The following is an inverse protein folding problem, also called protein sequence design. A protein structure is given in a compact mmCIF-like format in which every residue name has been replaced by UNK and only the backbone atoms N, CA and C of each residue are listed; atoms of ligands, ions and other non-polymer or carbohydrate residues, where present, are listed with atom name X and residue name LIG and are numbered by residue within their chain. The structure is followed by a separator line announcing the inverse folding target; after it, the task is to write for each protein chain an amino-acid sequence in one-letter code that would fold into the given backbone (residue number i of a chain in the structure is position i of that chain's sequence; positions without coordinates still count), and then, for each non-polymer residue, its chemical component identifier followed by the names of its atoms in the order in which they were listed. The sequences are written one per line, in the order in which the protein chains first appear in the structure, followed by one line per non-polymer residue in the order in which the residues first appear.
data_IF_312292531998
#
_entry.id   IF_312292531998
#
_cell.length_a   1.000
_cell.length_b   1.000
_cell.length_c   1.000
_cell.angle_alpha   90.00
_cell.angle_beta   90.00
_cell.angle_gamma   90.00
#
_symmetry.space_group_name_H-M   'P 1'
#
loop_
_entity.id
_entity.type
_entity.pdbx_description
1 polymer ?
#
# COMPACT_ATOMS: atom_id res chain seq x y z
N UNK A 1 -29.78 -6.48 -2.41
CA UNK A 1 -29.14 -4.93 -3.33
C UNK A 1 -27.51 -4.87 -2.39
N UNK A 2 -27.36 -5.58 -1.40
CA UNK A 2 -25.85 -5.40 -0.55
C UNK A 2 -25.52 -6.75 -1.49
N UNK A 3 -25.66 -7.47 -1.30
CA UNK A 3 -25.18 -9.30 -2.41
C UNK A 3 -24.60 -8.95 -3.82
N UNK A 4 -25.28 -7.92 -4.43
CA UNK A 4 -25.02 -7.79 -5.96
C UNK A 4 -23.78 -6.62 -6.02
N UNK A 5 -23.96 -5.89 -4.92
CA UNK A 5 -22.76 -4.82 -4.87
C UNK A 5 -21.43 -5.01 -4.23
N UNK A 6 -21.16 -6.10 -3.37
CA UNK A 6 -20.22 -6.91 -3.31
C UNK A 6 -19.87 -7.68 -4.38
N UNK A 7 -20.35 -8.14 -4.89
CA UNK A 7 -19.98 -9.10 -6.41
C UNK A 7 -19.43 -8.38 -7.34
N UNK A 8 -19.17 -7.11 -7.54
CA UNK A 8 -18.68 -6.24 -8.70
C UNK A 8 -17.41 -5.25 -8.52
N UNK A 9 -17.22 -5.20 -7.22
CA UNK A 9 -16.63 -3.85 -6.48
C UNK A 9 -15.39 -5.27 -5.83
N UNK A 10 -13.95 -5.28 -5.51
CA UNK A 10 -13.14 -5.28 -5.23
C UNK A 10 -12.41 -4.11 -4.01
N UNK A 11 -12.49 -4.66 -2.86
CA UNK A 11 -12.23 -3.92 -1.73
C UNK A 11 -10.73 -4.19 -1.05
N UNK A 12 -10.02 -3.54 -0.93
CA UNK A 12 -8.39 -4.26 -0.22
C UNK A 12 -8.11 -2.69 0.62
N UNK A 13 -7.96 -3.23 2.27
CA UNK A 13 -7.00 -2.55 3.31
C UNK A 13 -5.69 -2.96 3.53
N UNK A 14 -5.42 -2.36 3.81
CA UNK A 14 -4.05 -1.87 4.74
C UNK A 14 -4.01 -1.64 5.72
N UNK A 15 -3.51 -2.71 6.75
CA UNK A 15 -3.81 -2.98 8.05
C UNK A 15 -2.92 -2.67 9.50
N UNK A 16 -2.04 -1.59 9.47
CA UNK A 16 -0.81 -2.07 10.30
C UNK A 16 -0.94 -1.96 11.80
N UNK A 17 -2.29 -1.76 12.41
CA UNK A 17 -2.64 -2.32 13.40
C UNK A 17 -3.71 -2.88 13.97
N UNK A 18 -4.00 -4.12 13.10
CA UNK A 18 -4.95 -4.92 13.58
C UNK A 18 -5.95 -4.69 13.87
N UNK A 19 -6.94 -3.59 13.12
CA UNK A 19 -8.32 -3.13 13.50
C UNK A 19 -9.22 -4.02 12.81
N UNK A 20 -8.88 -4.25 11.77
CA UNK A 20 -10.01 -4.67 10.55
C UNK A 20 -10.46 -5.78 10.21
N UNK A 21 -9.67 -6.61 11.09
CA UNK A 21 -9.56 -8.15 10.76
C UNK A 21 -10.90 -8.88 11.37
N UNK A 22 -11.74 -8.83 12.22
CA UNK A 22 -12.82 -8.66 12.92
C UNK A 22 -14.09 -8.57 11.69
N UNK A 23 -14.11 -7.56 11.37
CA UNK A 23 -14.78 -7.39 10.32
C UNK A 23 -14.68 -8.03 8.84
N UNK A 24 -13.40 -8.00 8.60
CA UNK A 24 -13.05 -8.63 7.74
C UNK A 24 -13.86 -10.37 7.38
N UNK A 25 -13.35 -10.50 8.63
CA UNK A 25 -13.58 -12.38 8.48
C UNK A 25 -15.54 -12.54 8.72
N UNK A 26 -15.90 -11.29 9.70
CA UNK A 26 -17.75 -11.46 9.86
C UNK A 26 -17.77 -11.39 7.88
N UNK A 27 -17.19 -10.53 7.42
CA UNK A 27 -18.20 -10.24 5.54
C UNK A 27 -17.41 -11.28 4.84
N UNK A 28 -16.55 -12.19 5.24
CA UNK A 28 -16.04 -13.62 4.55
C UNK A 28 -14.84 -12.75 3.81
N UNK A 29 -14.10 -12.22 4.28
CA UNK A 29 -13.09 -11.46 2.87
C UNK A 29 -11.86 -12.43 3.77
N UNK A 30 -10.58 -12.24 3.46
CA UNK A 30 -9.57 -12.72 3.36
C UNK A 30 -8.07 -12.04 4.31
N UNK A 31 -8.36 -12.34 5.10
CA UNK A 31 -6.87 -11.53 6.01
C UNK A 31 -5.60 -12.14 5.93
N UNK A 32 -4.92 -11.64 5.56
CA UNK A 32 -3.21 -12.03 5.09
C UNK A 32 -2.57 -11.56 6.12
N UNK A 33 -2.36 -12.54 7.59
CA UNK A 33 -1.14 -12.07 7.98
C UNK A 33 0.25 -12.16 7.52
N UNK A 34 1.08 -10.84 7.48
CA UNK A 34 2.46 -10.66 7.11
C UNK A 34 3.40 -10.42 8.60
N UNK A 35 4.05 -11.18 8.08
CA UNK A 35 5.62 -11.01 9.15
C UNK A 35 6.53 -11.76 8.79
N UNK A 36 7.81 -11.69 9.36
CA UNK A 36 8.65 -12.39 9.45
C UNK A 36 8.69 -14.13 9.56
N UNK A 37 7.90 -14.14 10.12
CA UNK A 37 7.04 -15.74 10.95
C UNK A 37 6.35 -16.19 10.46
N UNK A 38 5.40 -15.96 9.75
CA UNK A 38 4.14 -16.18 8.81
C UNK A 38 4.57 -17.08 7.76
N UNK A 39 3.74 -18.23 7.80
CA UNK A 39 3.56 -19.44 6.71
C UNK A 39 2.62 -18.21 5.85
N UNK A 40 2.33 -17.20 6.00
CA UNK A 40 1.79 -16.23 4.67
C UNK A 40 2.44 -15.46 4.36
N UNK A 41 3.21 -16.20 2.22
CA UNK A 41 3.94 -15.20 1.73
C UNK A 41 2.97 -14.76 0.42
N UNK A 42 3.40 -13.61 0.27
CA UNK A 42 3.55 -12.55 -0.66
C UNK A 42 4.71 -12.49 -1.67
N UNK A 43 5.04 -12.89 -2.97
CA UNK A 43 6.05 -12.85 -3.99
C UNK A 43 6.22 -11.67 -4.28
N UNK A 44 7.58 -10.91 -3.90
CA UNK A 44 7.68 -9.23 -4.43
C UNK A 44 7.96 -9.20 -6.15
N UNK A 45 8.12 -10.98 -6.65
CA UNK A 45 8.42 -10.37 -8.09
C UNK A 45 7.12 -11.15 -8.57
N UNK A 46 5.38 -10.95 -8.12
CA UNK A 46 4.50 -11.42 -8.93
C UNK A 46 4.05 -10.22 -9.58
N UNK A 47 3.81 -10.66 -10.97
CA UNK A 47 3.36 -9.91 -11.80
C UNK A 47 2.72 -10.47 -13.24
N UNK A 48 1.63 -10.25 -13.46
CA UNK A 48 1.19 -9.92 -14.86
C UNK A 48 1.18 -9.47 -16.27
N UNK A 49 0.21 -10.20 -17.16
CA UNK A 49 0.40 -9.10 -18.70
C UNK A 49 -0.07 -7.84 -18.48
N UNK A 50 -0.73 -7.40 -17.69
CA UNK A 50 -2.04 -6.04 -17.78
C UNK A 50 -0.96 -5.04 -16.79
N UNK A 51 0.00 -5.48 -15.83
CA UNK A 51 0.52 -4.54 -15.18
C UNK A 51 1.71 -3.70 -15.75
N UNK A 52 2.05 -3.73 -16.91
CA UNK A 52 2.59 -2.62 -17.70
C UNK A 52 1.20 -1.35 -18.16
N UNK A 53 0.21 -1.34 -18.30
CA UNK A 53 -1.17 -0.69 -18.48
C UNK A 53 -0.61 -0.16 -20.15
N UNK A 54 -0.31 -0.84 -20.74
CA UNK A 54 0.20 -1.24 -22.27
C UNK A 54 1.72 -0.83 -23.05
N UNK A 55 2.43 -0.85 -21.58
CA UNK A 55 3.24 -1.17 -22.05
C UNK A 55 4.58 -2.08 -21.69
N UNK A 56 5.58 -2.15 -21.74
CA UNK A 56 6.48 -3.69 -21.13
C UNK A 56 6.54 -3.89 -20.02
N UNK A 57 5.67 -4.98 -19.00
CA UNK A 57 4.95 -5.00 -17.92
C UNK A 57 6.84 -5.16 -16.96
N UNK A 58 7.67 -6.17 -17.81
CA UNK A 58 8.69 -5.80 -17.10
C UNK A 58 9.84 -4.68 -16.70
N UNK A 59 9.66 -3.58 -17.89
CA UNK A 59 10.01 -2.06 -17.25
C UNK A 59 9.41 -1.53 -16.24
N UNK A 60 8.44 -1.62 -16.03
CA UNK A 60 7.59 -1.07 -14.91
C UNK A 60 7.95 -2.05 -13.87
N UNK A 61 7.95 -3.77 -13.61
CA UNK A 61 8.90 -4.18 -12.74
C UNK A 61 10.01 -4.02 -12.09
N UNK A 62 11.14 -3.61 -13.18
CA UNK A 62 12.11 -3.44 -13.05
C UNK A 62 12.34 -2.08 -12.18
N UNK A 63 11.88 -0.94 -12.91
CA UNK A 63 11.38 -0.21 -11.68
C UNK A 63 10.83 -0.41 -10.02
N UNK A 64 10.10 -1.41 -9.64
CA UNK A 64 9.92 -1.47 -9.07
C UNK A 64 10.69 -1.93 -8.18
N UNK A 65 11.69 -3.62 -8.79
CA UNK A 65 12.76 -4.01 -8.34
C UNK A 65 13.85 -3.08 -7.79
N UNK A 66 13.94 -1.95 -8.45
CA UNK A 66 15.36 -0.95 -8.40
C UNK A 66 15.04 0.19 -6.93
N UNK A 67 13.33 0.51 -6.98
CA UNK A 67 13.27 0.82 -5.42
C UNK A 67 13.14 -0.08 -4.21
N UNK A 68 12.82 -1.23 -4.47
CA UNK A 68 13.15 -2.78 -3.77
C UNK A 68 14.64 -2.77 -2.95
N UNK A 69 15.16 -2.75 -3.93
CA UNK A 69 16.74 -3.05 -3.82
C UNK A 69 17.48 -2.06 -2.61
N UNK A 70 17.29 -0.65 -3.28
CA UNK A 70 17.41 0.57 -2.84
C UNK A 70 16.83 0.47 -0.92
N UNK A 71 15.53 0.34 -1.19
CA UNK A 71 15.42 -0.18 0.40
C UNK A 71 16.06 -1.44 1.43
N UNK A 72 16.17 -2.58 0.14
CA UNK A 72 16.86 -3.79 0.91
C UNK A 72 17.86 -3.19 1.57
N UNK A 73 19.06 -2.75 0.64
CA UNK A 73 20.48 -2.00 0.72
C UNK A 73 20.63 -0.87 2.17
N UNK A 74 19.56 -0.57 2.14
CA UNK A 74 19.20 0.14 3.77
C UNK A 74 19.33 1.74 3.16
N UNK A 75 18.39 1.84 2.05
CA UNK A 75 18.09 3.67 1.79
C UNK A 75 19.28 4.14 1.32
N UNK A 76 20.36 3.36 1.02
CA UNK A 76 21.80 4.02 0.02
C UNK A 76 21.04 4.53 -1.41
N UNK A 77 20.90 5.30 -2.16
CA UNK A 77 21.00 5.61 -3.65
C UNK A 77 22.12 4.90 -4.29
N UNK A 78 21.57 3.77 -5.03
CA UNK A 78 21.95 2.99 -6.47
C UNK A 78 22.68 3.76 -7.24
N UNK A 79 24.07 3.33 -7.31
CA UNK A 79 25.47 3.80 -8.62
C UNK A 79 24.18 3.68 -9.83
N UNK A 80 24.95 4.53 -11.11
CA UNK A 80 24.36 4.46 -12.33
C UNK A 80 24.65 2.39 -12.50
N UNK A 81 25.69 2.33 -12.46
CA UNK A 81 26.37 0.18 -12.46
C UNK A 81 25.22 -0.28 -11.61
N UNK A 82 24.95 -0.41 -10.75
CA UNK A 82 24.45 -0.74 -9.55
C UNK A 82 22.81 -0.98 -10.75
N UNK A 83 22.61 -0.09 -11.16
CA UNK A 83 20.70 0.62 -11.29
C UNK A 83 21.14 -0.40 -12.68
N UNK A 84 22.02 -0.44 -13.53
CA UNK A 84 22.02 -1.21 -14.96
C UNK A 84 22.67 -2.72 -14.63
N UNK A 85 22.86 -3.24 -13.80
CA UNK A 85 22.89 -4.45 -13.36
C UNK A 85 21.93 -5.25 -12.83
N UNK A 86 20.88 -4.24 -11.87
CA UNK A 86 19.75 -4.76 -11.62
C UNK A 86 18.69 -4.73 -12.74
N UNK A 87 18.15 -3.80 -13.66
CA UNK A 87 17.55 -3.65 -14.76
C UNK A 87 17.81 -4.97 -15.77
N UNK A 88 19.31 -5.34 -16.09
CA UNK A 88 19.42 -6.49 -17.03
C UNK A 88 19.00 -7.91 -15.52
N UNK A 89 19.59 -8.04 -14.93
CA UNK A 89 18.99 -9.12 -14.33
C UNK A 89 17.56 -9.04 -13.84
N UNK A 90 17.02 -8.30 -13.93
CA UNK A 90 15.57 -8.31 -13.71
C UNK A 90 14.74 -8.93 -14.99
N UNK A 91 14.97 -8.35 -16.30
CA UNK A 91 15.01 -8.38 -17.15
C UNK A 91 15.79 -10.01 -17.90
N UNK A 92 16.15 -10.67 -17.48
CA UNK A 92 16.78 -11.77 -17.25
C UNK A 92 16.33 -12.85 -16.75
N UNK A 93 15.42 -12.56 -15.67
CA UNK A 93 14.58 -13.63 -14.72
C UNK A 93 13.31 -13.94 -15.10
N UNK A 94 12.77 -12.88 -15.33
CA UNK A 94 11.33 -12.51 -16.25
C UNK A 94 11.43 -13.19 -17.85
N UNK A 95 12.57 -13.22 -18.61
CA UNK A 95 12.45 -14.28 -19.83
C UNK A 95 11.42 -15.39 -20.59
N UNK A 96 11.48 -16.11 -19.45
CA UNK A 96 11.29 -17.21 -19.38
C UNK A 96 9.28 -17.20 -19.07
N UNK A 97 9.43 -16.56 -18.48
CA UNK A 97 7.77 -15.90 -17.42
C UNK A 97 7.00 -15.56 -18.77
N UNK A 98 7.79 -14.52 -19.80
CA UNK A 98 7.24 -13.76 -20.58
C UNK A 98 7.26 -14.84 -21.99
N UNK A 99 8.16 -15.63 -22.03
CA UNK A 99 7.97 -16.06 -23.73
C UNK A 99 6.82 -17.11 -23.00
N UNK A 100 6.56 -17.54 -21.82
CA UNK A 100 5.35 -18.33 -21.68
C UNK A 100 3.99 -17.90 -21.43
N UNK A 101 3.87 -16.15 -21.83
CA UNK A 101 2.61 -15.18 -21.76
C UNK A 101 2.34 -14.67 -20.34
N UNK A 102 3.40 -14.11 -19.60
CA UNK A 102 2.91 -14.44 -18.09
C UNK A 102 2.02 -15.17 -17.32
N UNK A 103 1.90 -16.69 -18.36
CA UNK A 103 1.25 -18.24 -17.62
C UNK A 103 2.31 -18.94 -17.04
N UNK A 104 2.23 -18.89 -15.91
CA UNK A 104 2.88 -20.46 -15.13
C UNK A 104 3.64 -19.17 -13.61
N UNK A 105 4.35 -20.05 -13.27
CA UNK A 105 4.87 -19.50 -11.97
C UNK A 105 6.00 -18.49 -11.98
N UNK A 106 5.27 -17.23 -11.80
CA UNK A 106 6.79 -16.23 -11.55
C UNK A 106 7.99 -16.39 -10.91
N UNK A 107 8.96 -15.66 -11.29
CA UNK A 107 10.25 -15.64 -10.95
C UNK A 107 10.25 -15.19 -8.95
N UNK A 108 11.31 -15.63 -8.31
CA UNK A 108 11.45 -15.24 -6.83
C UNK A 108 12.25 -14.19 -6.85
N UNK A 109 12.44 -13.43 -5.62
CA UNK A 109 13.68 -12.92 -5.05
C UNK A 109 15.09 -13.46 -5.07
N UNK A 110 15.06 -14.80 -4.92
CA UNK A 110 16.16 -16.04 -4.75
C UNK A 110 16.42 -16.02 -6.06
N UNK A 111 15.66 -16.59 -7.48
CA UNK A 111 16.07 -16.25 -8.35
C UNK A 111 16.92 -14.82 -8.98
N UNK A 112 16.29 -14.08 -8.48
CA UNK A 112 17.20 -12.61 -8.72
C UNK A 112 18.36 -12.56 -7.79
N UNK A 113 18.26 -13.42 -7.33
CA UNK A 113 19.41 -13.56 -6.35
C UNK A 113 20.47 -14.28 -7.17
N UNK A 114 20.42 -15.31 -7.36
CA UNK A 114 20.78 -16.06 -8.34
C UNK A 114 21.63 -15.75 -9.41
N UNK A 115 20.47 -14.90 -10.28
CA UNK A 115 21.09 -14.09 -11.09
C UNK A 115 21.97 -12.99 -11.17
N UNK A 116 21.98 -12.50 -10.04
CA UNK A 116 23.38 -11.45 -9.72
C UNK A 116 24.33 -11.72 -9.31
N UNK A 117 24.35 -13.52 -8.87
CA UNK A 117 25.61 -14.27 -8.46
C UNK A 117 26.24 -14.61 -9.63
N UNK A 118 25.51 -14.79 -10.87
CA UNK A 118 26.24 -15.32 -12.12
C UNK A 118 27.16 -14.05 -13.24
N UNK A 119 27.17 -12.81 -12.53
CA UNK A 119 27.39 -11.50 -13.33
C UNK A 119 28.69 -11.62 -12.38
N UNK A 120 29.77 -11.18 -13.29
CA UNK A 120 31.17 -10.93 -13.18
C UNK A 120 31.56 -9.25 -12.70
N UNK A 121 30.42 -8.85 -12.70
CA UNK A 121 31.10 -7.89 -11.98
C UNK A 121 30.88 -7.29 -10.30
N UNK A 122 32.00 -7.01 -9.49
CA UNK A 122 31.60 -6.77 -8.13
C UNK A 122 30.93 -6.34 -7.93
N UNK A 123 30.18 -5.16 -8.20
CA UNK A 123 28.83 -4.37 -7.80
C UNK A 123 27.31 -5.81 -7.95
N UNK A 124 27.78 -6.09 -9.03
CA UNK A 124 26.62 -7.46 -8.72
C UNK A 124 26.61 -8.53 -7.14
N UNK A 125 27.73 -8.82 -7.20
CA UNK A 125 28.17 -9.31 -5.86
C UNK A 125 27.74 -8.47 -4.43
N UNK A 126 28.22 -7.18 -4.77
CA UNK A 126 28.00 -6.53 -3.10
C UNK A 126 26.00 -6.88 -2.94
N UNK A 127 26.10 -6.58 -3.95
CA UNK A 127 24.38 -6.51 -4.56
C UNK A 127 23.42 -7.68 -3.70
N UNK A 128 24.13 -8.98 -4.18
CA UNK A 128 23.79 -10.05 -3.99
C UNK A 128 23.70 -10.54 -2.69
N UNK A 129 24.92 -10.23 -1.81
CA UNK A 129 25.47 -9.88 -0.70
C UNK A 129 24.52 -9.22 0.13
N UNK A 130 24.00 -8.35 -0.05
CA UNK A 130 23.20 -7.28 1.20
C UNK A 130 21.55 -7.43 0.81
N UNK A 131 21.15 -7.81 0.11
CA UNK A 131 20.25 -8.44 -0.03
C UNK A 131 19.74 -9.94 0.63
N UNK A 132 21.02 -11.17 0.48
CA UNK A 132 20.68 -12.00 1.16
C UNK A 132 19.88 -12.20 2.24
N UNK A 133 20.05 -11.40 3.47
CA UNK A 133 18.72 -11.55 4.59
C UNK A 133 17.49 -11.76 4.07
N UNK A 134 17.44 -11.28 3.17
CA UNK A 134 15.88 -11.23 2.66
C UNK A 134 15.44 -11.91 1.73
N UNK A 135 16.17 -12.57 1.17
CA UNK A 135 15.99 -13.87 0.43
C UNK A 135 16.39 -15.29 0.80
N UNK A 136 17.67 -15.70 0.82
CA UNK A 136 18.00 -16.87 1.68
C UNK A 136 17.85 -16.89 3.51
N UNK A 137 17.99 -15.17 3.92
CA UNK A 137 18.45 -15.49 5.46
C UNK A 137 16.86 -15.18 5.88
N UNK A 138 17.26 -15.11 7.42
CA UNK A 138 15.49 -15.18 8.44
C UNK A 138 14.67 -14.16 8.19
N UNK A 139 14.31 -13.43 6.96
CA UNK A 139 13.60 -12.40 6.59
C UNK A 139 13.35 -12.14 5.59
N UNK A 140 13.30 -13.75 4.33
CA UNK A 140 12.69 -14.05 3.34
C UNK A 140 11.25 -13.89 2.86
N UNK A 141 10.15 -13.51 3.72
CA UNK A 141 9.04 -13.35 3.45
C UNK A 141 8.67 -13.01 2.10
N UNK A 142 9.47 -12.10 1.72
CA UNK A 142 8.89 -11.89 0.46
C UNK A 142 9.64 -12.45 -0.48
N UNK A 143 10.28 -13.43 -0.77
CA UNK A 143 11.11 -14.00 -1.54
C UNK A 143 10.60 -15.43 -1.48
N UNK A 144 9.71 -15.68 -1.02
CA UNK A 144 8.73 -17.20 -1.37
C UNK A 144 7.83 -17.18 -2.63
N UNK A 145 7.03 -18.15 -3.19
CA UNK A 145 5.87 -18.26 -3.97
C UNK A 145 4.58 -17.51 -2.94
N UNK A 146 3.71 -16.89 -3.50
CA UNK A 146 2.58 -16.40 -3.10
C UNK A 146 2.13 -17.50 -2.93
N UNK A 147 1.57 -18.03 -1.33
CA UNK A 147 0.63 -19.05 -1.00
C UNK A 147 -0.99 -18.43 -0.31
N UNK A 148 -1.14 -17.38 -0.49
CA UNK A 148 -2.50 -16.31 0.03
C UNK A 148 -3.46 -16.31 -1.02
N UNK A 149 -4.77 -16.54 -0.67
CA UNK A 149 -5.44 -15.77 -1.92
C UNK A 149 -5.30 -14.46 -2.50
N UNK A 150 -4.95 -14.15 -3.13
CA UNK A 150 -4.84 -12.25 -3.20
C UNK A 150 -5.87 -11.98 -4.60
N UNK A 151 -6.99 -13.21 -4.51
CA UNK A 151 -8.04 -12.93 -5.77
C UNK A 151 -8.97 -12.69 -4.84
N UNK A 152 -9.36 -12.98 -3.55
CA UNK A 152 -10.85 -12.85 -3.10
C UNK A 152 -11.16 -10.87 -3.41
N UNK A 153 -12.48 -10.99 -2.68
CA UNK A 153 -13.00 -9.48 -3.20
C UNK A 153 -13.02 -8.48 -1.99
N UNK A 154 -12.24 -8.95 -0.74
CA UNK A 154 -12.58 -8.31 0.61
C UNK A 154 -10.78 -8.72 0.62
N UNK A 155 -9.89 -8.00 1.03
CA UNK A 155 -8.64 -8.46 1.47
C UNK A 155 -8.46 -7.06 2.41
N UNK A 156 -7.71 -7.75 3.65
CA UNK A 156 -7.09 -6.91 4.59
C UNK A 156 -5.59 -7.65 4.78
N UNK A 157 -4.83 -6.72 4.58
CA UNK A 157 -3.18 -7.14 4.82
C UNK A 157 -2.57 -6.67 5.95
N UNK A 158 -3.05 -7.53 6.81
CA UNK A 158 -2.25 -7.21 8.49
C UNK A 158 -0.84 -7.35 8.12
N UNK A 159 -0.15 -6.21 8.71
CA UNK A 159 1.21 -6.05 8.73
C UNK A 159 1.98 -5.26 10.01
N UNK A 160 0.88 -5.79 11.10
CA UNK A 160 1.56 -5.32 12.54
C UNK A 160 2.57 -5.78 12.56
N UNK A 161 2.67 -7.28 12.89
CA UNK A 161 3.72 -7.75 12.98
C UNK A 161 5.27 -7.93 12.17
N UNK A 162 5.24 -6.91 11.21
CA UNK A 162 6.06 -7.03 10.08
C UNK A 162 7.63 -6.47 11.22
N UNK A 163 7.53 -5.73 11.91
CA UNK A 163 8.87 -5.39 12.97
C UNK A 163 9.30 -4.02 11.55
N UNK A 164 10.15 -3.61 12.35
CA UNK A 164 10.86 -2.17 11.75
C UNK A 164 11.81 -2.57 10.57
N UNK A 165 12.46 -3.47 10.43
CA UNK A 165 13.44 -4.13 9.46
C UNK A 165 12.78 -4.20 8.17
N UNK A 166 11.17 -5.14 8.68
CA UNK A 166 10.45 -5.46 7.38
C UNK A 166 9.30 -4.09 6.83
N UNK A 167 9.06 -3.46 7.82
CA UNK A 167 7.86 -2.67 7.35
C UNK A 167 8.10 -1.87 6.52
N UNK A 168 9.07 -1.06 5.99
CA UNK A 168 8.83 -0.25 4.59
C UNK A 168 9.23 -1.09 3.47
N UNK A 169 9.98 -2.30 3.47
CA UNK A 169 10.08 -3.37 2.29
C UNK A 169 8.51 -4.10 2.34
N UNK A 170 7.57 -4.60 3.06
CA UNK A 170 6.19 -5.25 3.12
C UNK A 170 5.23 -4.35 2.63
N UNK A 171 5.58 -3.10 3.27
CA UNK A 171 4.18 -1.58 2.52
C UNK A 171 4.31 -1.43 1.07
N UNK A 172 5.94 -1.75 0.86
CA UNK A 172 6.44 -1.28 -1.11
C UNK A 172 5.83 -2.94 -1.68
N UNK A 173 6.01 -3.79 -1.28
CA UNK A 173 5.42 -5.07 -1.84
C UNK A 173 4.32 -5.52 -2.02
N UNK A 174 3.47 -4.64 -0.70
CA UNK A 174 1.83 -5.18 -0.94
C UNK A 174 1.53 -4.02 -1.78
N UNK A 175 1.71 -2.41 -1.41
CA UNK A 175 1.38 -1.76 -2.77
C UNK A 175 1.55 -2.09 -4.14
N UNK A 176 2.60 -3.08 -4.71
CA UNK A 176 3.01 -3.47 -5.88
C UNK A 176 2.19 -4.40 -5.95
N UNK A 177 1.54 -5.56 -5.17
CA UNK A 177 0.72 -6.36 -5.48
C UNK A 177 -1.05 -5.95 -5.49
N UNK A 178 -1.18 -4.80 -4.75
CA UNK A 178 -2.46 -3.89 -4.92
C UNK A 178 -2.23 -3.81 -6.65
N UNK A 179 -1.11 -3.06 -6.89
CA UNK A 179 -1.26 -2.20 -8.07
C UNK A 179 -1.56 -3.21 -9.19
N UNK A 180 -0.60 -4.74 -9.25
CA UNK A 180 -0.75 -6.19 -10.05
C UNK A 180 -2.42 -6.39 -9.83
N UNK A 181 -3.18 -6.24 -8.93
CA UNK A 181 -4.73 -6.51 -8.64
C UNK A 181 -5.35 -5.42 -9.21
N UNK A 182 -4.86 -4.12 -9.37
CA UNK A 182 -5.99 -2.78 -10.27
C UNK A 182 -5.48 -3.44 -11.60
N UNK A 183 -4.58 -3.43 -12.23
CA UNK A 183 -4.65 -3.53 -13.34
C UNK A 183 -5.02 -5.08 -14.13
N UNK A 184 -5.25 -5.97 -13.36
CA UNK A 184 -5.78 -7.21 -13.65
C UNK A 184 -7.43 -6.93 -13.47
N UNK A 185 -7.88 -5.93 -12.46
CA UNK A 185 -9.07 -5.88 -12.42
C UNK A 185 -9.82 -4.66 -13.42
N UNK A 186 -8.70 -3.92 -13.82
CA UNK A 186 -9.26 -2.75 -14.94
C UNK A 186 -9.61 -3.57 -16.18
N UNK A 187 -9.04 -4.78 -16.69
CA UNK A 187 -9.12 -5.79 -17.54
C UNK A 187 -10.17 -6.41 -17.89
N UNK A 188 -10.65 -6.77 -16.41
CA UNK A 188 -11.85 -7.10 -16.28
C UNK A 188 -13.25 -6.07 -15.84
N UNK A 189 -12.94 -4.90 -16.90
CA UNK A 189 -14.11 -3.85 -15.90
C UNK A 189 -14.41 -3.59 -14.88
N UNK A 190 -14.00 -3.98 -13.52
CA UNK A 190 -13.83 -3.97 -11.95
C UNK A 190 -13.28 -3.52 -11.62
N UNK A 191 -14.14 -2.40 -10.82
CA UNK A 191 -13.28 -1.37 -10.02
C UNK A 191 -13.43 -1.69 -8.19
N UNK A 192 -11.80 -0.52 -7.83
CA UNK A 192 -10.80 -1.57 -7.18
C UNK A 192 -11.06 -0.50 -5.60
N UNK A 193 -11.14 -0.53 -4.44
CA UNK A 193 -11.84 0.57 -3.58
C UNK A 193 -10.43 -0.03 -2.56
N UNK A 194 -9.30 0.88 -2.41
CA UNK A 194 -8.38 0.54 -1.24
C UNK A 194 -8.39 1.23 -0.27
N UNK A 195 -8.31 1.34 0.93
CA UNK A 195 -7.85 1.44 1.92
C UNK A 195 -6.94 1.80 3.02
N UNK A 196 -6.26 2.73 3.02
CA UNK A 196 -4.71 2.76 3.71
C UNK A 196 -5.02 3.03 5.53
N UNK A 197 -4.65 2.69 6.18
CA UNK A 197 -4.73 2.85 7.23
C UNK A 197 -3.57 2.99 7.99
N UNK A 198 -3.57 4.25 8.81
CA UNK A 198 -2.19 4.48 9.33
C UNK A 198 -1.49 5.58 8.35
N UNK A 199 -1.53 5.49 7.15
CA UNK A 199 -1.03 6.53 6.02
C UNK A 199 0.46 6.96 6.00
N UNK A 200 0.57 7.47 7.02
CA UNK A 200 2.05 8.56 7.34
C UNK A 200 2.70 7.59 7.30
N UNK A 201 2.53 6.13 7.69
CA UNK A 201 3.90 5.30 7.70
C UNK A 201 4.42 4.98 6.42
N UNK A 202 3.31 5.35 5.25
CA UNK A 202 4.07 5.26 3.90
C UNK A 202 4.78 6.14 3.53
N UNK A 203 5.15 7.63 4.36
CA UNK A 203 5.83 8.79 3.85
C UNK A 203 7.13 8.89 4.97
N UNK A 204 7.33 7.98 5.62
CA UNK A 204 8.17 7.78 6.36
C UNK A 204 9.61 7.42 5.46
N UNK A 205 9.71 6.72 4.39
CA UNK A 205 10.31 6.55 3.45
C UNK A 205 9.98 6.85 2.36
N UNK A 206 10.84 7.60 1.35
CA UNK A 206 10.91 8.48 -0.06
C UNK A 206 10.65 7.54 -0.63
N UNK A 207 11.58 6.29 -0.57
CA UNK A 207 10.42 5.63 -2.23
C UNK A 207 9.11 4.92 -1.78
N UNK A 208 8.46 4.70 -0.58
CA UNK A 208 7.03 4.08 -0.56
C UNK A 208 6.12 5.59 -1.14
N UNK A 209 6.82 6.30 -0.18
CA UNK A 209 6.04 7.94 -0.39
C UNK A 209 5.90 7.82 -1.84
N UNK A 210 6.90 8.35 -2.89
CA UNK A 210 7.17 8.45 -4.37
C UNK A 210 6.60 7.30 -5.21
N UNK A 211 6.01 5.93 -4.37
CA UNK A 211 5.15 4.98 -5.50
C UNK A 211 4.14 4.90 -4.86
N UNK A 212 3.76 5.71 -3.63
CA UNK A 212 2.26 5.92 -3.27
C UNK A 212 1.53 7.03 -4.08
N UNK A 213 2.59 8.14 -4.55
CA UNK A 213 1.88 9.16 -4.46
C UNK A 213 1.63 8.92 -6.21
N UNK A 214 2.65 7.86 -7.07
CA UNK A 214 2.64 7.24 -8.48
C UNK A 214 1.49 6.68 -8.83
N UNK A 215 1.39 6.10 -7.59
CA UNK A 215 -0.17 4.73 -7.59
C UNK A 215 -1.52 5.75 -7.24
N UNK A 216 -1.22 6.89 -6.07
CA UNK A 216 -2.73 7.75 -6.45
C UNK A 216 -3.09 8.24 -7.52
N UNK A 217 -1.79 8.93 -8.19
CA UNK A 217 -2.20 9.64 -9.48
C UNK A 217 -3.20 8.50 -10.64
N UNK A 218 -2.51 7.34 -10.22
CA UNK A 218 -3.05 6.87 -11.62
C UNK A 218 -3.85 5.87 -11.39
N UNK A 219 -4.15 5.54 -10.26
CA UNK A 219 -5.37 4.46 -9.64
C UNK A 219 -6.88 4.94 -10.39
N UNK A 220 -6.85 6.15 -10.65
CA UNK A 220 -8.31 7.00 -11.47
C UNK A 220 -8.71 6.26 -12.76
N UNK A 221 -7.05 6.27 -13.79
CA UNK A 221 -7.20 5.83 -14.69
C UNK A 221 -7.44 3.93 -14.81
N UNK A 222 -7.47 3.60 -13.87
CA UNK A 222 -7.66 2.10 -13.67
C UNK A 222 -9.18 1.37 -13.14
N UNK A 223 -9.94 2.60 -12.70
CA UNK A 223 -11.16 2.79 -12.29
C UNK A 223 -10.83 2.35 -10.69
N UNK A 224 -9.82 2.59 -10.02
CA UNK A 224 -9.82 2.41 -8.53
C UNK A 224 -9.45 3.93 -7.59
N UNK A 225 -10.08 3.51 -6.28
CA UNK A 225 -10.40 4.25 -5.11
C UNK A 225 -9.46 4.39 -4.30
N UNK A 226 -8.42 5.37 -4.03
CA UNK A 226 -7.64 5.22 -2.88
C UNK A 226 -8.17 6.42 -1.94
N UNK A 227 -8.22 5.60 -0.39
CA UNK A 227 -8.72 6.50 0.47
C UNK A 227 -7.64 5.95 1.84
N UNK A 228 -7.05 7.21 2.03
CA UNK A 228 -5.97 7.03 3.46
C UNK A 228 -6.56 7.42 4.62
N UNK A 229 -6.17 7.12 5.63
CA UNK A 229 -6.78 7.26 6.66
C UNK A 229 -5.86 7.51 7.65
N UNK A 230 -5.41 8.46 9.06
CA UNK A 230 -4.98 8.37 9.52
C UNK A 230 -4.94 9.51 10.76
N UNK A 231 -4.67 8.98 12.27
CA UNK A 231 -4.67 9.81 13.24
C UNK A 231 -3.24 11.17 13.60
N UNK A 232 -2.49 10.78 12.63
CA UNK A 232 -1.06 12.06 12.90
C UNK A 232 -1.09 12.61 11.91
N UNK A 233 -1.79 13.77 11.68
CA UNK A 233 -1.83 14.70 10.96
C UNK A 233 -0.05 15.40 10.62
N UNK A 234 0.37 15.58 11.93
CA UNK A 234 1.56 16.68 12.03
C UNK A 234 2.85 15.77 11.14
N UNK A 235 2.85 13.82 11.27
CA UNK A 235 4.26 13.55 10.97
C UNK A 235 3.36 13.23 9.50
N UNK A 236 2.59 13.20 8.66
CA UNK A 236 1.86 13.17 7.32
C UNK A 236 1.83 14.78 6.79
N UNK A 237 1.74 15.24 7.21
CA UNK A 237 2.62 16.83 6.85
C UNK A 237 3.56 17.48 6.53
N UNK A 238 4.65 16.40 7.58
CA UNK A 238 6.09 16.96 6.92
C UNK A 238 6.60 16.37 5.95
N UNK A 239 5.45 15.62 4.84
CA UNK A 239 5.99 15.01 4.06
C UNK A 239 5.75 15.77 2.88
N UNK A 240 6.13 16.79 1.63
CA UNK A 240 6.04 17.37 0.72
C UNK A 240 5.12 16.94 0.11
N UNK A 241 5.45 15.13 -0.67
CA UNK A 241 4.58 14.70 -1.17
C UNK A 241 2.99 14.26 -1.06
N UNK A 242 3.16 13.97 0.77
CA UNK A 242 1.80 14.22 1.47
C UNK A 242 1.13 14.64 1.15
N UNK A 243 1.61 16.64 1.09
CA UNK A 243 1.50 17.58 1.28
C UNK A 243 0.54 17.75 0.05
N UNK A 244 0.85 17.51 -1.13
CA UNK A 244 0.55 17.77 -2.34
C UNK A 244 -0.79 16.55 -2.58
N UNK A 245 -0.68 15.51 -2.32
CA UNK A 245 -1.21 14.21 -2.15
C UNK A 245 -3.01 14.59 -1.35
N UNK A 246 -3.13 14.98 -0.24
CA UNK A 246 -3.86 16.03 0.47
C UNK A 246 -4.51 17.22 -0.31
N UNK A 247 -3.77 17.79 -0.99
CA UNK A 247 -4.56 19.22 -1.52
C UNK A 247 -5.16 18.94 -2.93
N UNK A 248 -4.53 17.59 -3.19
CA UNK A 248 -5.24 17.23 -4.48
C UNK A 248 -6.36 15.99 -3.71
N UNK A 249 -6.73 15.92 -3.10
CA UNK A 249 -7.58 15.06 -2.71
C UNK A 249 -8.96 15.57 -3.00
N UNK A 250 -10.20 15.08 -3.96
CA UNK A 250 -11.41 15.39 -3.52
C UNK A 250 -12.05 15.40 -2.52
N UNK A 251 -11.87 14.24 -2.07
CA UNK A 251 -13.08 14.29 -0.50
C UNK A 251 -12.04 14.25 0.94
N UNK A 252 -12.29 15.40 2.27
CA UNK A 252 -11.25 15.18 3.38
C UNK A 252 -12.31 15.05 3.72
N UNK A 253 -12.29 14.40 5.22
CA UNK A 253 -13.03 14.39 6.27
C UNK A 253 -12.46 14.40 7.32
N UNK A 254 -12.02 15.58 8.00
CA UNK A 254 -11.63 16.09 8.86
C UNK A 254 -12.45 15.92 10.56
N UNK A 255 -12.04 14.59 11.34
CA UNK A 255 -12.87 14.22 12.64
C UNK A 255 -12.01 15.63 13.86
N UNK A 256 -12.10 15.51 15.18
CA UNK A 256 -11.82 16.12 16.00
C UNK A 256 -10.19 16.26 15.62
N UNK A 257 -9.69 17.16 15.40
CA UNK A 257 -8.07 17.33 15.22
C UNK A 257 -7.46 18.22 17.03
N UNK A 258 -6.01 17.94 16.78
CA UNK A 258 -5.46 18.20 17.76
C UNK A 258 -5.37 19.97 17.31
N UNK A 259 -4.62 20.78 18.50
CA UNK A 259 -4.63 22.02 18.16
C UNK A 259 -3.56 22.66 17.46
N UNK A 260 -2.52 21.78 17.52
CA UNK A 260 -0.95 21.96 16.53
C UNK A 260 -1.58 21.40 15.52
N UNK A 261 -2.55 20.53 14.68
CA UNK A 261 -2.25 19.96 13.20
C UNK A 261 -3.88 21.00 12.92
N UNK A 262 -4.56 21.49 13.72
CA UNK A 262 -5.42 22.15 12.86
C UNK A 262 -4.92 23.45 12.57
N UNK A 263 -3.70 23.88 12.59
CA UNK A 263 -3.14 25.26 12.07
C UNK A 263 -2.51 24.87 10.75
N UNK A 264 -2.17 23.82 10.96
CA UNK A 264 -1.31 23.44 9.69
C UNK A 264 -2.33 23.06 8.74
N UNK A 265 -3.64 22.19 8.75
CA UNK A 265 -4.87 22.06 7.95
C UNK A 265 -5.31 22.95 7.72
N UNK A 266 -5.91 24.14 8.58
CA UNK A 266 -6.34 25.53 8.17
C UNK A 266 -5.61 26.19 6.83
N UNK A 267 -3.94 26.22 7.00
CA UNK A 267 -3.13 26.92 5.79
C UNK A 267 -3.47 25.99 5.04
N UNK A 268 -3.10 25.08 4.89
CA UNK A 268 -2.97 23.76 4.07
C UNK A 268 -4.31 24.08 2.92
N UNK A 269 -5.91 24.13 3.64
CA UNK A 269 -7.14 23.99 2.58
C UNK A 269 -7.73 25.17 2.98
N UNK A 270 -7.30 26.47 3.52
CA UNK A 270 -7.74 27.15 3.59
C UNK A 270 -9.37 27.42 4.07
N UNK A 271 -9.04 26.81 5.37
CA UNK A 271 -10.20 26.86 6.51
C UNK A 271 -10.51 27.84 7.25
N UNK A 272 -11.44 28.60 7.39
CA UNK A 272 -11.83 29.85 7.94
C UNK A 272 -11.79 29.26 9.30
N UNK A 273 -11.56 30.18 10.73
CA UNK A 273 -11.74 30.48 12.17
C UNK A 273 -12.92 29.68 12.31
N UNK A 274 -14.32 30.13 11.79
CA UNK A 274 -15.22 29.59 11.93
C UNK A 274 -15.42 28.10 11.29
N UNK A 275 -14.67 27.97 10.46
CA UNK A 275 -14.99 26.38 10.15
C UNK A 275 -14.27 25.56 11.36
N UNK A 276 -12.89 25.69 11.73
CA UNK A 276 -11.85 25.32 12.41
C UNK A 276 -13.18 24.62 13.58
N UNK A 277 -14.15 25.69 13.98
CA UNK A 277 -14.43 25.29 15.36
C UNK A 277 -15.54 24.18 15.15
N UNK A 278 -15.90 23.50 14.09
CA UNK A 278 -16.24 21.98 13.39
C UNK A 278 -15.41 20.97 13.84
N UNK A 279 -13.78 21.30 13.73
CA UNK A 279 -13.24 20.19 14.09
C UNK A 279 -12.54 20.45 15.58
N UNK A 280 -12.94 21.30 16.31
CA UNK A 280 -12.16 21.50 17.49
C UNK A 280 -13.24 21.41 19.05
N UNK A 281 -12.57 20.51 19.44
CA UNK A 281 -13.21 19.73 20.61
C UNK A 281 -15.02 19.45 20.18
N UNK A 282 -14.83 19.18 19.28
CA UNK A 282 -15.95 18.19 19.01
C UNK A 282 -16.48 16.95 18.95
N UNK A 283 -17.85 16.46 19.33
CA UNK A 283 -17.84 14.86 19.63
C UNK A 283 -18.05 14.46 18.43
N UNK A 284 -17.50 12.85 18.82
CA UNK A 284 -17.52 11.80 17.85
C UNK A 284 -18.35 11.81 16.96
N UNK A 285 -18.19 11.54 15.89
CA UNK A 285 -18.68 11.17 14.52
C UNK A 285 -19.22 12.88 14.08
N UNK A 286 -18.90 13.65 14.91
CA UNK A 286 -18.87 15.28 14.26
C UNK A 286 -17.48 15.49 13.60
N UNK A 287 -17.42 17.03 12.71
CA UNK A 287 -16.45 17.11 11.92
C UNK A 287 -16.66 17.87 10.86
N UNK A 288 -16.06 18.04 9.65
CA UNK A 288 -15.64 18.63 8.56
C UNK A 288 -15.97 18.15 7.66
N UNK A 289 -16.66 18.02 6.17
CA UNK A 289 -16.23 17.67 5.34
C UNK A 289 -15.29 18.63 4.39
N UNK A 290 -14.49 18.41 3.95
CA UNK A 290 -14.14 18.97 2.46
C UNK A 290 -14.82 18.06 0.73
N UNK A 291 -15.37 18.74 0.23
CA UNK A 291 -15.55 17.88 -1.16
C UNK A 291 -15.83 18.93 -2.48
N UNK A 292 -14.12 18.98 -3.07
CA UNK A 292 -13.83 19.63 -4.19
C UNK A 292 -13.51 20.84 -3.41
N UNK A 293 -14.08 22.05 -3.97
CA UNK A 293 -14.32 23.59 -2.88
C UNK A 293 -14.82 23.59 -1.73
N UNK A 294 -15.97 22.97 -2.09
CA UNK A 294 -17.32 23.72 -0.86
C UNK A 294 -16.23 22.58 0.83
N UNK A 295 -16.69 23.36 1.92
CA UNK A 295 -16.14 22.34 3.56
C UNK A 295 -17.61 23.08 3.88
N UNK A 296 -18.64 21.31 4.39
CA UNK A 296 -19.54 21.39 5.00
C UNK A 296 -19.28 20.92 6.31
N UNK A 297 -19.67 21.28 7.40
CA UNK A 297 -19.86 20.54 9.02
C UNK A 297 -20.89 19.15 8.82
N UNK A 298 -20.60 18.38 9.28
CA UNK A 298 -21.53 17.10 9.51
C UNK A 298 -21.10 16.17 11.01
N UNK A 299 -22.56 15.83 10.95
CA UNK A 299 -22.65 15.04 12.00
C UNK A 299 -23.06 13.38 12.05
N UNK A 300 -22.45 12.59 11.89
CA UNK A 300 -22.51 11.38 11.90
C UNK A 300 -22.89 10.51 13.24
N UNK A 301 -23.94 9.92 13.42
CA UNK A 301 -24.71 9.64 15.09
C UNK A 301 -24.72 8.03 14.49
N UNK A 302 -23.74 7.03 14.38
CA UNK A 302 -23.32 5.58 14.01
C UNK A 302 -23.94 5.00 15.51
N UNK A 303 -24.90 4.35 14.77
CA UNK A 303 -25.53 2.90 16.05
C UNK A 303 -25.12 2.07 16.68
N UNK A 304 -25.15 2.68 18.02
CA UNK A 304 -24.00 1.54 18.71
C UNK A 304 -24.91 0.46 19.15
N UNK A 305 -25.96 0.15 19.29
CA UNK A 305 -26.31 -1.14 19.20
C UNK A 305 -26.45 -2.21 18.02
N UNK A 306 -25.59 -2.03 16.95
CA UNK A 306 -25.27 -2.83 16.21
C UNK A 306 -24.40 -3.75 16.12
N UNK A 307 -24.72 -4.65 15.14
CA UNK A 307 -23.33 -5.76 15.29
C UNK A 307 -21.82 -5.02 14.11
N UNK A 308 -22.22 -4.15 13.83
CA UNK A 308 -21.18 -3.59 12.35
C UNK A 308 -20.41 -2.60 13.75
N UNK A 309 -21.18 -2.54 14.92
CA UNK A 309 -20.44 -1.54 15.57
C UNK A 309 -19.94 -2.39 16.67
N UNK A 310 -19.86 -3.21 16.92
CA UNK A 310 -19.19 -4.27 17.58
C UNK A 310 -18.01 -4.40 16.94
N UNK A 311 -18.31 -5.01 15.21
CA UNK A 311 -16.71 -5.21 14.80
C UNK A 311 -16.00 -4.04 14.52
N UNK A 312 -16.52 -2.93 14.63
CA UNK A 312 -15.76 -1.89 14.37
C UNK A 312 -15.06 -1.39 15.56
N UNK A 313 -15.51 -1.09 16.85
CA UNK A 313 -15.32 -0.57 17.97
C UNK A 313 -13.53 -0.80 18.16
N UNK A 314 -12.93 -0.21 18.61
CA UNK A 314 -11.17 -0.05 19.12
C UNK A 314 -11.54 0.10 20.18
N UNK A 315 -12.35 0.57 20.80
CA UNK A 315 -12.45 1.17 22.30
C UNK A 315 -12.25 -0.34 23.79
N UNK A 316 -11.55 -0.14 24.39
CA UNK A 316 -11.42 -0.82 25.30
C UNK A 316 -12.52 -0.95 26.08
N UNK A 317 -13.40 -1.93 26.66
CA UNK A 317 -14.55 -2.40 27.02
C UNK A 317 -15.86 -2.15 26.84
N UNK A 318 -15.73 -1.71 25.60
CA UNK A 318 -16.86 -1.47 24.38
C UNK A 318 -17.12 -2.75 23.72
N UNK A 319 -15.88 -3.89 23.78
CA UNK A 319 -16.20 -5.05 22.89
C UNK A 319 -17.01 -6.47 23.64
#
# INVERSE_FOLDING_TARGET
LVGSEMCIRDRIIIDPEREYSPLVKAMQGEVIHISATSENHINAMDMNSDYGDGANPVILKSEFILSLCEQLIGGSTLGAKQKSIIDRCTASVYRHYQQGNYMGTPPTLQDFREELLKQNEPEAQEIALAIELFTDGSLNTFAKHTNVDTHSRLICYDILDLGKQLQPIGMLVVLDSILNRITQNRAKGRNTFIFIDEIYLLFQHEYSANFLFTLWKRVRKYGAYCTGITQNVDDLLQSHTARTMLANSEFIIMLNQASTDRLELAKLLNISDLQMSYITNVGAGQGLLKVGSSLVPFVNKFPRNTELYRLMTTKFGEV
#
